data_IF_835911838518
#
_entry.id   IF_835911838518
#
_cell.length_a   1.000
_cell.length_b   1.000
_cell.length_c   1.000
_cell.angle_alpha   90.00
_cell.angle_beta   90.00
_cell.angle_gamma   90.00
#
_symmetry.space_group_name_H-M   'P 1'
#
loop_
_entity.id
_entity.type
_entity.pdbx_description
1 polymer ?
#
# COMPACT_ATOMS: atom_id res chain seq x y z
N UNK A 1 34.24 -2.02 -21.50
CA UNK A 1 34.92 -0.82 -22.47
C UNK A 1 35.43 -1.52 -23.62
N UNK A 2 34.36 -1.12 -24.47
CA UNK A 2 35.42 -1.42 -26.33
C UNK A 2 35.60 0.06 -27.19
N UNK A 3 36.40 -0.01 -27.88
CA UNK A 3 36.32 1.15 -28.30
C UNK A 3 35.75 0.70 -30.00
N UNK A 4 36.35 1.60 -30.96
CA UNK A 4 35.40 2.40 -31.68
C UNK A 4 35.18 2.29 -32.68
N UNK A 5 33.97 2.86 -33.68
CA UNK A 5 34.39 3.43 -35.16
C UNK A 5 34.05 2.50 -36.79
N UNK A 6 33.61 1.96 -36.78
CA UNK A 6 33.11 1.30 -38.19
C UNK A 6 32.27 1.50 -38.96
N UNK A 7 32.41 3.21 -39.64
CA UNK A 7 32.50 3.34 -40.87
C UNK A 7 31.74 2.79 -42.26
N UNK A 8 30.59 2.75 -42.64
CA UNK A 8 30.46 2.90 -44.10
C UNK A 8 30.27 3.86 -44.78
N UNK A 9 31.17 3.86 -45.61
CA UNK A 9 31.22 5.52 -46.56
C UNK A 9 29.73 5.27 -47.49
N UNK A 10 29.00 6.20 -47.82
CA UNK A 10 27.95 6.71 -48.19
C UNK A 10 28.26 6.95 -49.71
N UNK A 11 27.51 5.61 -50.84
CA UNK A 11 28.02 5.55 -52.22
C UNK A 11 26.56 5.96 -52.64
N UNK A 12 26.15 7.27 -53.24
CA UNK A 12 25.50 7.66 -54.96
C UNK A 12 23.83 7.14 -54.45
N UNK A 13 23.18 8.41 -54.78
CA UNK A 13 22.33 8.61 -55.80
C UNK A 13 20.81 8.77 -54.93
N UNK A 14 20.29 10.45 -55.22
CA UNK A 14 18.32 10.26 -55.94
C UNK A 14 17.49 10.56 -54.91
N UNK A 15 17.19 11.53 -55.30
CA UNK A 15 15.83 11.55 -54.71
C UNK A 15 14.82 10.64 -54.69
N UNK A 16 13.85 9.92 -53.87
CA UNK A 16 12.76 9.94 -53.80
C UNK A 16 12.19 10.26 -52.48
N UNK A 17 10.90 11.05 -52.45
CA UNK A 17 10.10 11.65 -51.76
C UNK A 17 9.52 10.17 -50.47
N UNK A 18 10.14 9.98 -49.42
CA UNK A 18 9.17 9.49 -48.88
C UNK A 18 9.55 10.38 -46.78
N UNK A 19 8.48 11.15 -47.08
CA UNK A 19 8.17 11.39 -45.70
C UNK A 19 7.22 10.55 -44.65
N UNK A 20 7.84 9.84 -44.14
CA UNK A 20 7.20 8.65 -43.48
C UNK A 20 6.81 9.79 -42.04
N UNK A 21 5.77 10.12 -41.96
CA UNK A 21 5.24 10.76 -40.69
C UNK A 21 4.76 9.06 -39.58
N UNK A 22 5.38 8.97 -38.82
CA UNK A 22 5.52 7.50 -38.40
C UNK A 22 4.47 8.78 -37.03
N UNK A 23 3.22 8.43 -37.02
CA UNK A 23 2.38 8.59 -35.68
C UNK A 23 2.75 7.28 -34.85
N UNK A 24 3.25 7.64 -34.06
CA UNK A 24 3.44 7.10 -32.70
C UNK A 24 2.58 7.03 -31.89
N UNK A 25 1.11 6.37 -32.65
CA UNK A 25 0.13 6.32 -31.49
C UNK A 25 0.84 5.47 -30.16
N UNK A 26 1.09 6.09 -29.18
CA UNK A 26 1.09 5.34 -27.91
C UNK A 26 -0.01 5.68 -27.31
N UNK A 27 -0.62 4.23 -27.35
CA UNK A 27 -1.67 3.31 -26.85
C UNK A 27 -1.23 3.97 -25.62
N UNK A 28 -1.57 4.84 -24.75
CA UNK A 28 -1.68 4.43 -23.64
C UNK A 28 -2.73 3.69 -22.47
N UNK A 29 -2.31 2.34 -22.69
CA UNK A 29 -3.03 1.49 -22.22
C UNK A 29 -3.40 1.32 -20.71
N UNK A 30 -4.09 2.59 -20.27
CA UNK A 30 -4.57 3.03 -18.71
C UNK A 30 -5.15 1.29 -18.42
N UNK A 31 -4.10 0.25 -17.95
CA UNK A 31 -5.13 -0.75 -17.42
C UNK A 31 -6.01 -0.31 -16.55
N UNK A 32 -6.95 -0.62 -16.58
CA UNK A 32 -8.46 -0.36 -15.20
C UNK A 32 -7.10 -1.15 -14.53
N UNK A 33 -6.99 -0.20 -13.75
CA UNK A 33 -6.71 -0.67 -11.88
C UNK A 33 -8.22 -0.97 -11.22
N UNK A 34 -7.84 -2.50 -11.60
CA UNK A 34 -8.87 -3.32 -10.62
C UNK A 34 -8.82 -2.44 -9.28
N UNK A 35 -9.94 -1.97 -9.11
CA UNK A 35 -10.11 -1.47 -7.04
C UNK A 35 -10.03 -3.03 -7.16
N UNK A 36 -9.32 -4.02 -6.82
CA UNK A 36 -9.34 -4.88 -5.78
C UNK A 36 -10.11 -5.00 -4.79
N UNK A 37 -11.36 -5.88 -4.83
CA UNK A 37 -12.21 -5.33 -3.87
C UNK A 37 -12.23 -5.36 -2.33
N UNK A 38 -11.79 -3.91 -1.95
CA UNK A 38 -10.69 -3.37 -1.12
C UNK A 38 -11.79 -3.79 0.26
N UNK A 39 -11.44 -5.33 1.08
CA UNK A 39 -12.10 -5.47 1.96
C UNK A 39 -11.78 -4.73 3.15
N UNK A 40 -12.60 -4.69 3.99
CA UNK A 40 -12.17 -4.19 5.58
C UNK A 40 -13.11 -5.39 6.58
N UNK A 41 -12.09 -4.85 7.54
CA UNK A 41 -12.59 -5.84 9.04
C UNK A 41 -12.73 -4.86 10.10
N UNK A 42 -12.80 -5.15 10.84
CA UNK A 42 -13.51 -4.76 12.40
C UNK A 42 -12.55 -5.80 13.51
N UNK A 43 -11.32 -5.29 14.62
CA UNK A 43 -11.10 -5.20 15.88
C UNK A 43 -11.44 -4.76 16.60
N UNK A 44 -11.73 -4.94 17.71
CA UNK A 44 -12.37 -4.19 19.10
C UNK A 44 -11.00 -4.85 20.03
N UNK A 45 -10.82 -4.13 20.30
CA UNK A 45 -9.32 -4.50 20.77
C UNK A 45 -9.06 -5.61 22.17
N UNK A 46 -10.28 -5.48 23.28
CA UNK A 46 -10.22 -6.05 24.17
C UNK A 46 -10.82 -7.51 23.53
N UNK A 47 -11.96 -7.71 22.28
CA UNK A 47 -12.31 -9.33 22.28
C UNK A 47 -11.42 -9.49 21.67
N UNK A 48 -9.98 -8.61 20.82
CA UNK A 48 -8.97 -9.64 20.27
C UNK A 48 -7.69 -10.06 21.14
N UNK A 49 -7.92 -9.19 22.80
CA UNK A 49 -6.78 -9.87 23.27
C UNK A 49 -7.17 -11.05 24.18
N UNK A 50 -8.59 -11.20 24.64
CA UNK A 50 -9.56 -12.42 25.17
C UNK A 50 -9.45 -13.73 24.17
N UNK A 51 -9.44 -13.39 22.54
CA UNK A 51 -10.07 -14.43 21.35
C UNK A 51 -8.84 -14.63 21.13
N UNK A 52 -7.78 -13.77 20.55
CA UNK A 52 -6.58 -14.23 19.88
C UNK A 52 -6.86 -14.48 18.44
N UNK A 53 -7.92 -13.90 18.16
CA UNK A 53 -8.39 -14.63 16.48
C UNK A 53 -8.72 -13.33 16.43
N UNK A 54 -9.16 -12.73 15.11
CA UNK A 54 -9.55 -11.50 14.53
C UNK A 54 -9.90 -12.20 13.05
N UNK A 55 -11.03 -11.78 12.68
CA UNK A 55 -11.41 -11.85 10.82
C UNK A 55 -11.02 -11.45 9.67
N UNK A 56 -9.48 -10.86 10.27
CA UNK A 56 -8.99 -10.14 9.30
C UNK A 56 -8.00 -10.85 8.66
N UNK A 57 -7.91 -10.70 7.26
CA UNK A 57 -6.44 -11.21 6.82
C UNK A 57 -5.72 -10.01 6.15
N UNK A 58 -4.30 -10.69 5.78
CA UNK A 58 -3.25 -9.55 5.24
C UNK A 58 -3.66 -8.77 3.81
N UNK A 59 -3.69 -7.55 3.98
CA UNK A 59 -4.28 -6.99 2.95
C UNK A 59 -5.56 -5.87 3.32
N UNK A 60 -6.48 -6.38 3.94
CA UNK A 60 -7.70 -5.94 4.44
C UNK A 60 -7.32 -4.33 5.31
N UNK A 61 -8.36 -3.55 4.75
CA UNK A 61 -8.31 -2.51 5.64
C UNK A 61 -9.03 -2.81 7.08
N UNK A 62 -8.34 -2.44 8.11
CA UNK A 62 -8.56 -2.86 9.13
C UNK A 62 -8.90 -1.45 10.48
N UNK A 63 -10.78 -1.63 10.97
CA UNK A 63 -10.42 -0.34 11.83
C UNK A 63 -10.32 -1.32 13.17
N UNK A 64 -9.74 -0.69 13.99
CA UNK A 64 -9.16 -0.98 15.57
C UNK A 64 -9.54 -0.24 16.50
N UNK A 65 -10.46 -0.94 17.21
CA UNK A 65 -11.49 0.06 17.90
C UNK A 65 -11.43 0.03 19.61
N UNK A 66 -12.02 0.63 20.22
CA UNK A 66 -11.99 0.56 21.88
C UNK A 66 -10.75 0.36 22.89
N UNK A 67 -9.68 1.33 22.25
CA UNK A 67 -8.51 1.30 22.65
C UNK A 67 -7.61 2.50 23.33
N UNK A 68 -7.27 2.66 24.60
CA UNK A 68 -7.11 3.64 24.98
C UNK A 68 -5.62 4.44 24.41
N UNK A 69 -5.41 5.75 24.81
CA UNK A 69 -4.21 6.75 23.41
C UNK A 69 -2.64 5.59 24.53
N UNK A 70 -2.45 4.87 25.39
CA UNK A 70 -1.40 4.48 25.60
C UNK A 70 -0.97 2.86 24.24
N UNK A 71 -2.48 2.23 24.39
CA UNK A 71 -2.50 0.83 23.47
C UNK A 71 -2.19 1.04 22.35
N UNK A 72 -2.10 2.71 21.35
CA UNK A 72 -2.59 2.64 19.86
C UNK A 72 -0.92 2.21 19.49
N UNK A 73 0.28 2.47 20.26
CA UNK A 73 1.67 2.16 19.46
C UNK A 73 1.32 0.72 19.66
N UNK A 74 1.00 -0.15 20.38
CA UNK A 74 0.94 -1.74 20.38
C UNK A 74 0.19 -2.50 19.33
N UNK A 75 -1.16 -1.85 19.32
CA UNK A 75 -1.48 -2.10 18.27
C UNK A 75 -1.43 -2.03 17.04
N UNK A 76 -1.04 -0.28 16.62
CA UNK A 76 -0.30 -0.60 15.49
C UNK A 76 0.83 -1.54 15.10
N UNK A 77 1.44 -1.27 16.24
CA UNK A 77 2.80 -2.89 15.87
C UNK A 77 2.55 -4.03 15.89
N UNK A 78 1.33 -4.51 16.15
CA UNK A 78 0.37 -5.67 16.35
C UNK A 78 -0.22 -6.11 14.66
N UNK A 79 -0.72 -5.05 14.29
CA UNK A 79 -1.90 -5.34 13.36
C UNK A 79 -1.70 -4.45 12.24
N UNK A 80 -0.82 -3.61 12.25
CA UNK A 80 -0.89 -2.44 11.01
C UNK A 80 0.82 -3.22 9.83
N UNK A 81 0.42 -2.72 8.59
CA UNK A 81 1.54 -2.40 7.58
C UNK A 81 2.04 -1.22 8.30
N UNK A 82 3.40 -1.11 8.24
CA UNK A 82 4.06 0.08 8.33
C UNK A 82 4.16 0.83 7.15
N UNK A 83 4.34 0.24 5.99
CA UNK A 83 4.63 0.50 4.81
C UNK A 83 3.16 1.08 4.14
N UNK A 84 1.99 0.80 4.66
CA UNK A 84 0.94 1.43 4.55
C UNK A 84 1.07 2.32 5.36
N UNK A 85 -0.40 3.52 4.69
CA UNK A 85 -0.92 4.61 5.97
C UNK A 85 -1.75 4.25 7.11
N UNK A 86 -1.47 4.83 7.84
CA UNK A 86 -2.02 4.64 9.37
C UNK A 86 -2.72 6.02 9.76
N UNK A 87 -4.03 5.38 10.37
CA UNK A 87 -4.97 6.82 10.31
C UNK A 87 -5.09 6.46 12.00
N UNK A 88 -5.37 7.72 12.91
CA UNK A 88 -5.38 7.46 14.45
C UNK A 88 -6.40 8.47 14.54
N UNK A 89 -7.33 8.40 14.90
CA UNK A 89 -8.45 9.15 15.60
C UNK A 89 -9.42 8.75 16.66
N UNK A 90 -9.65 9.84 17.51
CA UNK A 90 -10.21 9.90 18.56
C UNK A 90 -11.93 8.80 18.56
N UNK A 91 -12.06 8.15 19.55
CA UNK A 91 -13.29 7.57 19.21
C UNK A 91 -14.57 8.35 19.77
N UNK A 92 -15.25 9.21 19.20
CA UNK A 92 -16.62 9.72 19.81
C UNK A 92 -17.86 9.37 19.59
N UNK A 93 -17.55 8.09 19.14
CA UNK A 93 -18.61 6.89 19.83
C UNK A 93 -18.80 6.70 21.45
N UNK A 94 -17.77 6.46 21.65
CA UNK A 94 -17.58 6.02 22.93
C UNK A 94 -18.01 7.49 24.31
N UNK A 95 -18.43 6.54 25.57
CA UNK A 95 -18.32 7.53 26.45
C UNK A 95 -16.71 7.89 27.60
N UNK A 96 -15.77 7.49 27.01
CA UNK A 96 -14.79 7.59 27.17
C UNK A 96 -13.78 8.57 26.29
N UNK A 97 -13.78 9.69 26.79
CA UNK A 97 -12.84 10.84 25.76
C UNK A 97 -11.46 10.26 25.34
N UNK A 98 -10.75 9.21 26.19
CA UNK A 98 -9.26 8.73 25.77
C UNK A 98 -9.37 7.35 24.73
N UNK A 99 -10.87 7.31 24.54
CA UNK A 99 -10.80 5.83 23.44
C UNK A 99 -10.55 6.72 22.07
N UNK A 100 -9.96 5.81 21.52
CA UNK A 100 -9.26 6.12 20.20
C UNK A 100 -9.60 4.47 18.85
N UNK A 101 -9.91 5.06 18.02
CA UNK A 101 -9.66 3.73 16.49
C UNK A 101 -8.14 3.82 15.81
N UNK A 102 -7.85 3.00 15.19
CA UNK A 102 -6.88 2.76 14.19
C UNK A 102 -7.08 2.32 12.92
N UNK A 103 -7.15 3.10 11.78
CA UNK A 103 -7.14 2.98 10.25
C UNK A 103 -6.02 2.48 9.86
N UNK A 104 -5.79 1.14 9.17
CA UNK A 104 -4.75 0.71 8.57
C UNK A 104 -4.92 -0.68 7.80
N UNK A 105 -3.78 -0.80 6.51
CA UNK A 105 -3.73 -2.40 6.39
C UNK A 105 -3.59 -2.92 7.17
N UNK A 106 -3.87 -3.85 7.08
CA UNK A 106 -3.95 -5.08 8.15
C UNK A 106 -2.44 -6.17 7.57
N UNK A 107 -1.85 -6.22 8.29
CA UNK A 107 -0.96 -7.15 8.32
C UNK A 107 -0.53 -7.84 10.19
N UNK A 108 -0.97 -9.50 10.43
CA UNK A 108 -0.37 -9.64 11.63
C UNK A 108 0.97 -9.74 11.89
N UNK A 109 1.75 -9.55 12.88
CA UNK A 109 3.01 -9.27 13.37
C UNK A 109 3.17 -9.73 14.61
N UNK A 110 3.93 -10.99 14.52
CA UNK A 110 4.38 -11.40 16.58
C UNK A 110 4.71 -9.98 16.60
N UNK A 111 4.00 -10.21 17.83
CA UNK A 111 4.74 -8.94 19.39
C UNK A 111 6.17 -8.64 19.29
N UNK A 112 6.64 -7.41 18.69
CA UNK A 112 8.55 -7.81 19.30
C UNK A 112 8.37 -7.88 20.44
N UNK A 113 9.14 -8.88 20.68
CA UNK A 113 9.53 -9.11 22.14
C UNK A 113 9.69 -7.73 23.32
N UNK A 114 9.51 -7.14 24.04
CA UNK A 114 9.44 -6.38 24.82
C UNK A 114 10.73 -6.72 25.60
N UNK A 115 11.93 -5.68 25.10
CA UNK A 115 13.35 -5.60 25.52
C UNK A 115 13.11 -4.93 26.73
N UNK A 116 14.39 -5.88 27.45
CA UNK A 116 14.15 -5.72 29.32
C UNK A 116 14.91 -4.07 29.63
#
# INVERSE_FOLDING_TARGET
MLSPEGLPVMAGAAMEKLVLTAAFALACHCAPSHADNERSCEIVAASAQLSGKTNCRDGDVATISGMSTKEVPEAIARYCDFWAQIVVLPDAGTTDASSHFVLCKYRQREAAPSQP
#
